data_IF_729370899234
#
_entry.id   IF_729370899234
#
_cell.length_a   1.000
_cell.length_b   1.000
_cell.length_c   1.000
_cell.angle_alpha   90.00
_cell.angle_beta   90.00
_cell.angle_gamma   90.00
#
_symmetry.space_group_name_H-M   'P 1'
#
loop_
_entity.id
_entity.type
_entity.pdbx_description
1 polymer ?
#
# COMPACT_ATOMS: atom_id res chain seq x y z
N UNK A 1 12.63 -23.78 0.98
CA UNK A 1 11.39 -22.38 0.88
C UNK A 1 11.68 -22.18 2.30
N UNK A 2 12.06 -20.68 2.52
CA UNK A 2 11.37 -19.94 4.11
C UNK A 2 10.07 -20.73 4.46
N UNK A 3 10.55 -20.59 5.74
CA UNK A 3 9.03 -20.63 6.91
C UNK A 3 8.34 -19.96 6.08
N UNK A 4 6.86 -20.53 5.90
CA UNK A 4 5.64 -19.98 5.69
C UNK A 4 4.64 -19.64 7.07
N UNK A 5 4.45 -17.96 7.14
CA UNK A 5 3.75 -17.97 8.12
C UNK A 5 2.38 -17.42 7.94
N UNK A 6 1.71 -17.02 8.56
CA UNK A 6 0.34 -16.39 8.06
C UNK A 6 -0.91 -16.35 8.87
N UNK A 7 -2.08 -15.53 8.81
CA UNK A 7 -3.21 -15.51 9.07
C UNK A 7 -4.49 -14.73 8.57
N UNK A 8 -5.49 -15.24 8.42
CA UNK A 8 -6.85 -14.67 7.71
C UNK A 8 -7.33 -13.54 8.94
N UNK A 9 -7.60 -12.22 8.24
CA UNK A 9 -7.97 -11.12 8.50
C UNK A 9 -9.39 -11.12 9.10
N UNK A 10 -9.81 -10.56 9.70
CA UNK A 10 -11.02 -10.73 10.80
C UNK A 10 -12.22 -10.19 9.88
N UNK A 11 -11.95 -9.53 8.88
CA UNK A 11 -13.25 -9.41 8.17
C UNK A 11 -13.54 -10.72 7.18
N UNK A 12 -12.65 -11.79 7.18
CA UNK A 12 -12.74 -12.75 6.21
C UNK A 12 -12.38 -13.00 5.12
N UNK A 13 -12.44 -11.94 4.29
CA UNK A 13 -12.30 -11.70 2.86
C UNK A 13 -10.51 -11.63 2.35
N UNK A 14 -9.46 -11.18 3.39
CA UNK A 14 -7.89 -11.22 2.73
C UNK A 14 -7.67 -12.27 4.08
N UNK A 15 -6.25 -12.93 3.70
CA UNK A 15 -5.82 -13.86 3.98
C UNK A 15 -4.10 -13.03 4.02
N UNK A 16 -3.37 -12.73 4.81
CA UNK A 16 -1.72 -12.26 4.64
C UNK A 16 -0.85 -13.50 5.32
N UNK A 17 0.37 -13.75 4.19
CA UNK A 17 0.90 -14.85 4.64
C UNK A 17 2.39 -14.31 4.15
N UNK A 18 3.23 -14.57 5.19
CA UNK A 18 4.69 -13.91 5.21
C UNK A 18 6.05 -15.39 5.11
N UNK A 19 7.22 -15.16 4.52
CA UNK A 19 8.34 -15.89 4.18
C UNK A 19 9.24 -14.68 4.29
N UNK A 20 10.15 -15.38 5.17
CA UNK A 20 11.50 -14.35 5.42
C UNK A 20 11.23 -13.08 5.48
N UNK A 21 11.60 -11.80 4.29
CA UNK A 21 11.21 -10.52 4.42
C UNK A 21 9.99 -10.06 3.46
N UNK A 22 9.17 -10.86 3.42
CA UNK A 22 8.14 -10.55 2.31
C UNK A 22 7.27 -11.12 2.51
N UNK A 23 5.78 -10.11 2.05
CA UNK A 23 4.14 -11.03 2.23
C UNK A 23 3.55 -11.12 0.71
N UNK A 24 2.57 -12.29 1.17
CA UNK A 24 1.14 -11.80 0.04
C UNK A 24 0.20 -11.52 0.35
N UNK A 25 -0.71 -10.92 -0.21
CA UNK A 25 -2.30 -10.69 0.47
C UNK A 25 -2.99 -11.72 -0.38
N UNK A 26 -3.60 -12.41 0.05
CA UNK A 26 -4.62 -13.68 -0.56
C UNK A 26 -6.00 -13.12 -1.00
N UNK A 27 -7.09 -13.11 -1.99
CA UNK A 27 -7.97 -13.34 -1.94
C UNK A 27 -9.03 -14.20 -1.60
N UNK A 28 -9.77 -14.70 -0.26
CA UNK A 28 -10.40 -15.71 -0.23
C UNK A 28 -11.65 -15.85 -1.04
N UNK A 29 -12.30 -14.92 -1.50
CA UNK A 29 -13.61 -15.05 -2.66
C UNK A 29 -12.80 -15.71 -3.66
N UNK A 30 -11.64 -15.14 -4.17
CA UNK A 30 -10.98 -15.21 -5.44
C UNK A 30 -10.24 -16.79 -5.78
N UNK A 31 -9.81 -17.20 -4.48
CA UNK A 31 -8.67 -18.11 -4.34
C UNK A 31 -7.63 -18.13 -4.84
N UNK A 32 -6.88 -16.82 -4.42
CA UNK A 32 -5.57 -16.81 -4.85
C UNK A 32 -5.16 -15.58 -4.48
N UNK A 33 -3.79 -15.49 -4.49
CA UNK A 33 -2.73 -14.32 -4.28
C UNK A 33 -3.28 -13.25 -5.09
N UNK A 34 -3.22 -11.77 -4.66
CA UNK A 34 -3.81 -10.55 -5.49
C UNK A 34 -2.58 -10.60 -6.22
N UNK A 35 -2.88 -9.57 -7.39
CA UNK A 35 -1.77 -9.03 -8.31
C UNK A 35 -0.89 -8.06 -7.60
N UNK A 36 0.48 -8.35 -8.08
CA UNK A 36 1.15 -7.28 -7.16
C UNK A 36 2.15 -7.84 -6.23
N UNK A 37 1.62 -9.17 -5.56
CA UNK A 37 2.39 -10.00 -4.64
C UNK A 37 3.55 -10.67 -4.82
N UNK A 38 4.52 -10.90 -4.16
CA UNK A 38 4.87 -10.44 -3.10
C UNK A 38 5.21 -9.24 -2.92
N UNK A 39 5.23 -8.27 -1.35
CA UNK A 39 5.61 -7.35 -1.43
C UNK A 39 6.46 -7.28 0.06
N UNK A 40 7.66 -6.22 -0.08
CA UNK A 40 8.44 -6.14 1.31
C UNK A 40 7.53 -6.11 2.61
N UNK A 41 7.96 -6.83 3.19
CA UNK A 41 7.04 -6.39 5.05
C UNK A 41 7.93 -4.91 4.98
N UNK A 42 9.25 -4.49 4.93
CA UNK A 42 9.33 -2.96 5.30
C UNK A 42 8.67 -2.02 5.23
N UNK A 43 8.68 -1.00 5.38
CA UNK A 43 7.70 0.09 4.81
C UNK A 43 5.86 -0.84 4.71
N UNK A 44 5.22 -1.41 4.46
CA UNK A 44 4.16 -2.05 4.21
C UNK A 44 3.26 -2.46 5.78
N UNK A 45 4.02 -2.98 6.33
CA UNK A 45 3.45 -3.40 8.28
C UNK A 45 4.43 -2.28 8.98
N UNK A 46 4.20 -0.98 8.79
CA UNK A 46 5.08 -0.02 10.06
C UNK A 46 4.81 -0.34 11.21
N UNK A 47 6.29 -0.64 11.83
CA UNK A 47 6.91 -0.92 12.68
C UNK A 47 6.85 -2.65 13.31
N UNK A 48 6.77 -3.08 12.17
CA UNK A 48 6.86 -4.58 12.37
C UNK A 48 8.15 -5.80 12.41
N UNK A 49 8.64 -6.45 12.44
CA UNK A 49 9.84 -6.92 12.35
C UNK A 49 9.75 -6.88 11.04
N UNK A 50 10.88 -6.64 10.08
CA UNK A 50 11.43 -6.57 8.96
C UNK A 50 11.48 -7.86 7.87
N UNK A 51 11.64 -8.86 9.16
CA UNK A 51 12.08 -10.56 8.55
C UNK A 51 11.95 -11.56 9.81
N UNK A 52 12.05 -12.50 9.44
CA UNK A 52 11.85 -13.97 10.51
C UNK A 52 11.25 -13.74 11.50
N UNK A 53 9.55 -13.63 10.97
CA UNK A 53 8.05 -13.86 12.00
C UNK A 53 8.17 -15.41 11.92
N UNK A 54 8.26 -15.73 12.96
CA UNK A 54 8.22 -17.33 13.41
C UNK A 54 6.66 -17.83 13.61
N UNK A 55 5.73 -16.86 13.84
CA UNK A 55 3.66 -17.29 14.30
C UNK A 55 3.25 -15.92 14.16
N UNK A 56 2.25 -16.18 13.51
CA UNK A 56 1.09 -15.14 13.30
C UNK A 56 -0.43 -15.35 14.07
N UNK A 57 -1.05 -14.87 15.58
CA UNK A 57 -1.64 -15.46 15.91
C UNK A 57 -2.82 -13.82 15.93
N UNK A 58 -4.05 -14.16 15.09
CA UNK A 58 -5.15 -13.22 15.09
C UNK A 58 -6.06 -13.47 16.42
N UNK A 59 -5.95 -12.63 17.58
CA UNK A 59 -6.60 -12.63 18.75
C UNK A 59 -7.98 -12.09 18.66
N UNK A 60 -9.42 -12.52 19.62
CA UNK A 60 -10.37 -12.33 19.57
C UNK A 60 -10.53 -10.83 20.02
N UNK A 61 -9.45 -10.15 20.64
CA UNK A 61 -9.70 -8.70 20.90
C UNK A 61 -9.73 -7.82 19.17
N UNK A 62 -9.18 -8.54 18.77
CA UNK A 62 -9.45 -7.82 16.73
C UNK A 62 -7.56 -7.42 16.88
N UNK A 63 -6.81 -7.10 17.90
CA UNK A 63 -5.53 -7.62 17.28
C UNK A 63 -4.70 -8.45 16.76
N UNK A 64 -3.55 -8.25 16.30
CA UNK A 64 -3.10 -9.59 15.58
C UNK A 64 -1.20 -9.62 16.12
N UNK A 65 -0.98 -10.79 16.85
CA UNK A 65 0.34 -10.97 17.58
C UNK A 65 1.36 -11.49 16.40
N UNK A 66 2.19 -10.83 16.03
CA UNK A 66 3.37 -11.72 15.19
C UNK A 66 4.77 -12.27 16.49
N UNK A 67 5.04 -13.51 16.25
CA UNK A 67 6.12 -13.86 17.04
C UNK A 67 7.11 -13.89 16.22
N UNK A 68 8.32 -13.44 17.01
CA UNK A 68 9.70 -13.05 16.39
C UNK A 68 10.97 -13.79 16.95
N UNK A 69 11.78 -15.06 17.64
CA UNK A 69 12.38 -15.13 18.06
C UNK A 69 11.91 -15.27 19.68
N UNK A 70 12.00 -14.43 20.67
CA UNK A 70 12.08 -14.34 21.90
C UNK A 70 10.92 -13.06 22.26
N UNK A 71 10.15 -12.31 21.11
CA UNK A 71 9.34 -11.09 21.13
C UNK A 71 8.38 -11.70 20.75
N UNK A 72 7.74 -10.51 20.70
CA UNK A 72 6.32 -10.34 20.21
C UNK A 72 6.03 -9.06 19.95
N UNK A 73 5.06 -8.71 18.53
CA UNK A 73 5.08 -7.31 18.47
C UNK A 73 2.92 -7.06 17.88
N UNK A 74 2.65 -6.50 18.77
CA UNK A 74 0.84 -6.40 18.71
C UNK A 74 0.75 -5.18 17.52
N UNK A 75 0.01 -6.02 16.33
CA UNK A 75 -0.50 -5.07 15.58
C UNK A 75 -1.37 -4.58 15.29
N UNK A 76 -1.61 -3.35 15.30
CA UNK A 76 -3.62 -2.99 15.13
C UNK A 76 -3.83 -2.83 13.78
N UNK A 77 -4.29 -3.85 13.11
CA UNK A 77 -4.79 -3.79 12.11
C UNK A 77 -6.01 -2.44 11.10
N UNK A 78 -6.82 -1.85 12.47
CA UNK A 78 -7.55 -0.66 12.09
C UNK A 78 -6.42 0.60 11.81
N UNK A 79 -5.44 0.79 12.49
CA UNK A 79 -4.26 1.98 12.75
C UNK A 79 -3.34 1.14 11.71
N UNK A 80 -3.25 0.49 10.99
CA UNK A 80 -2.54 0.41 10.12
C UNK A 80 -0.78 0.47 10.75
N UNK A 81 -0.03 -0.49 12.02
CA UNK A 81 1.02 -0.53 12.64
C UNK A 81 0.73 -0.92 13.65
N UNK A 82 1.94 -1.10 14.13
CA UNK A 82 2.62 -1.57 15.78
C UNK A 82 2.63 -1.01 16.66
N UNK A 83 1.24 -1.80 17.72
CA UNK A 83 0.73 -0.74 19.02
C UNK A 83 2.03 0.29 19.58
N UNK A 84 2.30 0.95 20.73
CA UNK A 84 3.08 1.76 20.97
C UNK A 84 3.62 0.80 22.43
N UNK A 85 5.26 0.77 22.15
CA UNK A 85 5.94 0.06 23.42
C UNK A 85 6.22 -1.40 22.56
N UNK A 86 5.75 -2.30 21.49
CA UNK A 86 5.98 -3.25 21.08
C UNK A 86 7.40 -3.18 20.11
N UNK A 87 8.17 -3.79 19.50
CA UNK A 87 8.03 -5.66 20.76
C UNK A 87 8.15 -5.61 22.26
N UNK A 88 7.67 -6.66 22.83
CA UNK A 88 8.22 -6.99 23.86
C UNK A 88 8.44 -8.42 23.81
N UNK A 89 8.92 -8.82 24.75
CA UNK A 89 9.59 -10.52 25.41
C UNK A 89 8.65 -11.23 25.42
N UNK A 90 8.52 -12.22 24.91
CA UNK A 90 7.02 -13.20 25.72
C UNK A 90 7.55 -13.78 26.59
N UNK A 91 8.53 -14.05 27.45
CA UNK A 91 8.53 -14.03 28.89
C UNK A 91 8.43 -12.98 29.47
N UNK A 92 7.60 -12.87 30.45
CA UNK A 92 6.77 -12.66 31.34
C UNK A 92 5.28 -11.77 30.80
N UNK A 93 5.40 -11.85 29.76
CA UNK A 93 3.54 -11.51 29.01
C UNK A 93 2.89 -12.24 28.43
N UNK A 94 3.31 -13.31 28.57
CA UNK A 94 2.49 -14.50 28.03
C UNK A 94 2.90 -15.69 29.04
N UNK A 95 1.77 -15.94 30.10
CA UNK A 95 2.27 -16.54 31.22
C UNK A 95 1.98 -18.15 31.17
N UNK A 96 3.28 -18.61 30.54
CA UNK A 96 3.39 -20.33 30.85
C UNK A 96 3.60 -20.38 29.26
N UNK A 97 3.68 -19.74 28.47
CA UNK A 97 4.21 -20.02 27.21
C UNK A 97 5.67 -20.41 26.47
N UNK A 98 5.67 -20.79 25.59
CA UNK A 98 7.51 -21.07 25.51
C UNK A 98 7.81 -19.59 25.26
N UNK A 99 9.28 -19.38 25.80
CA UNK A 99 9.63 -17.90 25.79
C UNK A 99 10.33 -17.42 24.65
N UNK A 100 10.41 -18.48 23.48
CA UNK A 100 11.07 -18.48 22.42
C UNK A 100 10.62 -19.61 21.27
N UNK A 101 10.84 -19.40 19.68
CA UNK A 101 10.47 -20.53 19.15
C UNK A 101 9.29 -21.04 18.79
N UNK A 102 8.16 -20.34 18.86
CA UNK A 102 6.68 -20.24 18.79
C UNK A 102 6.39 -20.46 17.34
N UNK A 103 6.20 -22.01 17.20
CA UNK A 103 6.08 -22.66 15.56
C UNK A 103 4.93 -21.92 14.53
N UNK A 104 3.75 -22.20 15.38
CA UNK A 104 2.75 -21.60 15.07
C UNK A 104 1.35 -21.70 16.22
N UNK A 105 0.29 -20.74 15.47
CA UNK A 105 -0.51 -20.48 16.74
C UNK A 105 -1.96 -20.30 16.26
N UNK A 106 -3.16 -20.71 16.93
CA UNK A 106 -4.23 -20.78 16.60
C UNK A 106 -5.45 -20.68 17.62
N UNK A 107 -6.74 -19.93 17.44
CA UNK A 107 -7.44 -19.78 18.22
C UNK A 107 -8.80 -20.53 17.84
N UNK A 108 -9.47 -21.39 18.71
CA UNK A 108 -10.73 -21.87 18.47
C UNK A 108 -11.55 -21.26 18.76
N UNK A 109 -12.99 -21.22 17.95
CA UNK A 109 -14.36 -20.78 18.79
C UNK A 109 -14.71 -20.76 20.51
N UNK A 110 -14.03 -21.92 21.09
CA UNK A 110 -14.31 -22.11 22.51
C UNK A 110 -13.31 -21.35 23.54
N UNK A 111 -12.38 -20.31 22.92
CA UNK A 111 -11.96 -19.38 23.50
C UNK A 111 -11.04 -19.93 24.09
N UNK A 112 -10.01 -21.21 23.17
CA UNK A 112 -8.53 -21.12 23.93
C UNK A 112 -7.67 -21.67 22.26
N UNK A 113 -6.62 -20.85 23.00
CA UNK A 113 -5.44 -20.31 21.71
C UNK A 113 -4.56 -22.02 22.15
N UNK A 114 -4.53 -22.20 21.14
CA UNK A 114 -3.08 -23.58 20.71
C UNK A 114 -2.35 -23.16 19.89
N UNK A 115 -0.56 -23.26 20.79
CA UNK A 115 0.42 -22.72 20.22
C UNK A 115 1.41 -23.96 19.99
N UNK A 116 2.03 -23.85 19.44
CA UNK A 116 2.97 -25.08 18.50
C UNK A 116 4.51 -25.01 18.74
N UNK A 117 5.45 -25.65 19.06
CA UNK A 117 6.85 -25.54 19.54
C UNK A 117 7.50 -26.58 19.17
N UNK A 118 8.14 -27.02 18.02
CA UNK A 118 8.93 -28.20 17.83
C UNK A 118 7.92 -29.24 17.93
N UNK A 119 7.88 -30.26 18.72
CA UNK A 119 7.08 -31.55 18.56
C UNK A 119 5.94 -31.28 19.61
N UNK A 120 5.75 -30.24 20.09
CA UNK A 120 5.04 -29.80 21.69
C UNK A 120 3.89 -29.11 21.53
N UNK A 121 3.12 -28.75 22.17
CA UNK A 121 2.17 -27.49 22.30
C UNK A 121 1.93 -27.60 23.33
N UNK A 122 1.30 -26.20 23.75
CA UNK A 122 0.44 -25.78 24.85
C UNK A 122 -1.16 -25.01 24.41
N UNK A 123 -1.95 -25.57 25.57
CA UNK A 123 -2.93 -24.77 25.38
C UNK A 123 -3.28 -23.93 26.63
N UNK A 124 -3.58 -22.74 25.80
CA UNK A 124 -3.95 -21.02 26.21
C UNK A 124 -5.28 -20.36 26.57
N UNK A 125 -5.34 -20.21 27.65
CA UNK A 125 -7.00 -19.60 27.86
C UNK A 125 -6.94 -18.83 27.62
N UNK A 126 -7.64 -18.10 26.63
CA UNK A 126 -7.96 -16.31 25.59
C UNK A 126 -8.24 -15.48 27.16
N UNK A 127 -9.50 -15.66 28.19
CA UNK A 127 -9.92 -14.84 28.93
C UNK A 127 -9.27 -14.43 30.12
N UNK A 128 -8.51 -16.41 30.64
CA UNK A 128 -7.60 -16.49 31.57
C UNK A 128 -5.97 -15.72 31.57
N UNK A 129 -6.03 -15.28 30.30
CA UNK A 129 -4.63 -14.65 29.98
C UNK A 129 -3.08 -15.90 30.46
N UNK A 130 -3.04 -16.88 29.76
CA UNK A 130 -2.77 -17.92 30.83
C UNK A 130 -2.66 -19.14 29.91
N UNK A 131 -1.68 -19.84 29.90
CA UNK A 131 -1.24 -21.53 29.72
C UNK A 131 -2.06 -22.26 31.05
N UNK A 132 -3.21 -23.15 30.57
CA UNK A 132 -3.86 -24.24 31.44
C UNK A 132 -3.90 -25.59 31.22
N UNK A 133 -2.76 -26.03 30.01
CA UNK A 133 -2.04 -27.14 29.61
C UNK A 133 -1.26 -27.41 29.06
N UNK A 134 -0.70 -28.26 29.19
CA UNK A 134 1.32 -28.31 28.47
C UNK A 134 1.95 -28.00 29.11
N UNK A 135 2.88 -28.10 28.57
CA UNK A 135 3.56 -28.52 27.36
C UNK A 135 3.35 -30.05 26.75
N UNK A 136 2.55 -30.33 25.93
CA UNK A 136 2.22 -31.77 25.51
C UNK A 136 2.53 -31.72 23.94
N UNK A 137 3.28 -33.49 24.08
CA UNK A 137 3.41 -33.89 22.42
C UNK A 137 2.22 -33.63 21.64
N UNK A 138 2.51 -33.08 20.31
CA UNK A 138 1.76 -32.99 19.27
C UNK A 138 1.44 -34.42 18.52
N UNK A 139 2.22 -35.38 18.56
CA UNK A 139 1.98 -36.75 18.15
C UNK A 139 1.12 -37.42 19.30
N UNK A 140 -0.32 -37.94 18.89
CA UNK A 140 -0.96 -38.76 19.72
C UNK A 140 -2.30 -37.80 20.27
N UNK A 141 -1.60 -36.69 20.34
CA UNK A 141 -2.67 -35.79 20.87
C UNK A 141 -3.67 -34.71 19.32
N UNK A 142 -2.64 -34.76 18.68
CA UNK A 142 -3.55 -34.67 17.17
C UNK A 142 -3.68 -34.96 16.22
N UNK A 143 -4.85 -36.09 16.20
CA UNK A 143 -3.95 -36.68 15.13
C UNK A 143 -4.44 -37.22 13.41
N UNK A 144 -3.65 -37.27 13.10
CA UNK A 144 -3.17 -36.87 11.82
C UNK A 144 -2.62 -35.67 11.04
N UNK A 145 -2.43 -34.66 12.48
CA UNK A 145 -1.38 -33.71 12.07
C UNK A 145 0.17 -33.55 12.32
N UNK A 146 0.71 -33.47 11.60
CA UNK A 146 2.39 -32.98 11.56
C UNK A 146 2.78 -32.69 12.98
N UNK A 147 3.39 -34.17 13.46
CA UNK A 147 3.86 -34.51 14.78
C UNK A 147 5.07 -33.29 15.08
N UNK A 148 5.42 -32.15 14.34
CA UNK A 148 6.35 -31.08 14.88
C UNK A 148 6.62 -30.65 14.46
N UNK A 149 7.18 -29.30 13.84
CA UNK A 149 7.55 -27.94 12.90
C UNK A 149 6.37 -27.72 11.98
N UNK A 150 4.95 -27.36 12.78
CA UNK A 150 4.24 -26.80 11.93
C UNK A 150 4.24 -24.63 11.43
N UNK A 151 4.66 -25.15 10.08
CA UNK A 151 4.93 -23.63 9.86
C UNK A 151 4.50 -22.36 10.30
N UNK A 152 2.52 -22.82 9.69
CA UNK A 152 1.66 -21.93 9.75
C UNK A 152 0.61 -22.91 10.35
N UNK A 153 -0.47 -21.81 10.90
CA UNK A 153 -1.57 -22.20 10.96
C UNK A 153 -2.47 -21.20 11.09
N UNK A 154 -4.18 -21.18 10.57
CA UNK A 154 -4.87 -20.43 9.64
C UNK A 154 -6.23 -20.87 10.10
N UNK A 155 -7.10 -20.05 10.75
CA UNK A 155 -8.86 -20.00 11.02
C UNK A 155 -9.13 -19.87 9.77
N UNK A 156 -10.17 -20.79 8.87
CA UNK A 156 -10.27 -20.19 7.23
C UNK A 156 -11.75 -19.90 7.81
N UNK A 157 -12.14 -18.30 6.72
CA UNK A 157 -13.94 -18.74 7.03
C UNK A 157 -14.71 -19.57 7.00
N UNK A 158 -14.63 -20.88 6.01
CA UNK A 158 -15.00 -21.66 6.19
C UNK A 158 -15.48 -22.67 7.24
N UNK A 159 -14.86 -21.75 8.25
CA UNK A 159 -15.04 -22.86 10.04
C UNK A 159 -14.07 -23.99 9.98
N UNK A 160 -12.96 -24.00 9.00
CA UNK A 160 -12.02 -25.10 9.00
C UNK A 160 -10.48 -24.73 9.55
N UNK A 161 -9.84 -25.22 10.20
CA UNK A 161 -8.49 -25.28 10.45
C UNK A 161 -7.57 -25.51 9.21
N UNK A 162 -6.42 -25.04 8.91
CA UNK A 162 -5.55 -25.32 8.28
C UNK A 162 -3.99 -25.23 8.70
N UNK A 163 -3.31 -26.50 8.74
CA UNK A 163 -2.03 -26.46 9.20
C UNK A 163 -1.13 -26.33 7.77
N UNK A 164 0.39 -25.91 8.17
CA UNK A 164 1.00 -25.69 6.48
C UNK A 164 2.45 -26.51 7.50
N UNK A 165 2.71 -27.49 6.43
CA UNK A 165 4.39 -27.14 6.64
C UNK A 165 5.35 -27.78 5.60
N UNK A 166 6.07 -26.78 5.13
CA UNK A 166 7.03 -27.06 4.07
C UNK A 166 5.82 -26.86 2.46
N UNK A 167 5.86 -27.99 1.98
CA UNK A 167 5.52 -27.62 0.66
C UNK A 167 4.07 -28.59 0.69
N UNK A 168 3.34 -28.80 2.00
CA UNK A 168 2.10 -29.62 2.03
C UNK A 168 1.11 -28.75 3.59
N UNK A 169 -0.11 -28.83 2.96
CA UNK A 169 -0.90 -28.24 3.60
C UNK A 169 -1.93 -29.66 4.29
N UNK A 170 -2.44 -29.48 5.43
CA UNK A 170 -3.79 -30.27 6.07
C UNK A 170 -4.64 -29.60 6.64
N UNK A 171 -5.71 -30.03 6.32
CA UNK A 171 -6.98 -29.63 6.99
C UNK A 171 -7.28 -30.05 8.36
N UNK A 172 -7.67 -29.53 9.19
CA UNK A 172 -8.56 -29.66 10.86
C UNK A 172 -9.54 -29.81 10.94
N UNK A 173 -10.35 -30.90 11.09
CA UNK A 173 -11.65 -30.84 11.13
C UNK A 173 -11.34 -30.64 13.16
N UNK A 174 -12.14 -29.83 13.03
CA UNK A 174 -12.22 -29.79 15.08
C UNK A 174 -13.23 -30.27 15.59
N UNK A 175 -14.33 -30.55 14.86
CA UNK A 175 -15.42 -31.40 15.49
C UNK A 175 -15.30 -32.83 15.55
N UNK A 176 -14.21 -33.09 14.63
CA UNK A 176 -13.73 -34.96 14.53
C UNK A 176 -12.70 -34.63 15.64
N UNK A 177 -12.08 -33.62 15.62
CA UNK A 177 -10.72 -33.58 16.50
C UNK A 177 -10.00 -34.44 15.42
N UNK A 178 -9.83 -34.38 14.88
CA UNK A 178 -8.54 -34.72 13.65
C UNK A 178 -8.58 -34.32 12.17
N UNK A 179 -7.21 -34.54 11.63
CA UNK A 179 -7.21 -34.08 10.14
C UNK A 179 -8.23 -34.95 9.41
N UNK A 180 -8.81 -34.58 7.72
CA UNK A 180 -9.35 -34.58 7.69
C UNK A 180 -9.25 -35.84 6.73
N UNK A 181 -9.72 -36.72 5.97
CA UNK A 181 -9.29 -37.38 5.12
C UNK A 181 -8.99 -37.11 3.79
N UNK A 182 -7.64 -37.56 2.86
CA UNK A 182 -7.11 -37.79 2.10
C UNK A 182 -6.18 -35.84 2.19
N UNK A 183 -6.10 -35.70 3.41
CA UNK A 183 -4.73 -35.11 3.70
C UNK A 183 -3.64 -35.91 4.36
N UNK A 184 -2.12 -35.16 3.92
CA UNK A 184 -1.88 -33.87 3.19
C UNK A 184 -2.24 -33.48 1.56
N UNK A 185 -2.29 -32.26 1.38
CA UNK A 185 -2.01 -32.52 -0.07
C UNK A 185 -1.12 -30.98 -0.67
N UNK A 186 -0.82 -31.31 -1.73
CA UNK A 186 0.37 -30.09 -1.73
C UNK A 186 -0.24 -28.68 -1.80
N UNK A 187 0.72 -27.67 -1.25
CA UNK A 187 0.25 -25.99 -1.02
C UNK A 187 -0.25 -25.68 -3.06
N UNK A 188 0.90 -26.09 -3.64
CA UNK A 188 0.86 -25.96 -4.83
C UNK A 188 -0.51 -26.83 -5.63
N UNK A 189 -1.46 -25.49 -6.49
CA UNK A 189 -1.93 -25.66 -7.30
C UNK A 189 -3.35 -25.66 -6.64
N UNK A 190 -2.81 -25.89 -4.72
CA UNK A 190 -4.55 -25.80 -4.35
C UNK A 190 -4.53 -24.52 -3.37
N UNK A 191 -3.35 -23.97 -3.43
CA UNK A 191 -3.71 -22.59 -2.73
C UNK A 191 -2.93 -21.34 -3.81
N UNK A 192 -3.72 -21.02 -5.10
CA UNK A 192 -3.34 -20.27 -6.32
C UNK A 192 -2.38 -19.39 -5.97
N UNK A 193 -1.06 -19.11 -6.05
CA UNK A 193 0.21 -18.20 -5.77
C UNK A 193 0.58 -17.92 -3.97
N UNK A 194 0.47 -18.97 -3.43
CA UNK A 194 1.30 -20.03 -2.48
C UNK A 194 2.28 -20.79 -3.45
N UNK A 195 3.44 -20.49 -2.86
CA UNK A 195 4.12 -20.56 -1.32
C UNK A 195 5.39 -19.64 -1.83
N UNK A 196 5.69 -18.37 -1.96
CA UNK A 196 6.83 -18.51 -2.05
C UNK A 196 6.93 -19.26 -3.84
N UNK A 197 7.25 -18.99 -4.83
CA UNK A 197 7.16 -19.59 -6.00
C UNK A 197 8.87 -19.94 -6.25
N UNK A 198 8.71 -21.53 -6.47
CA UNK A 198 10.38 -22.32 -6.49
C UNK A 198 11.27 -21.76 -6.61
N UNK A 199 12.33 -22.15 -5.94
CA UNK A 199 13.66 -21.71 -5.71
C UNK A 199 13.47 -20.54 -6.86
N UNK A 200 13.74 -19.18 -6.72
CA UNK A 200 14.27 -17.99 -6.99
C UNK A 200 15.92 -18.56 -7.13
N UNK A 201 16.86 -18.48 -8.15
CA UNK A 201 18.49 -19.10 -8.20
C UNK A 201 18.75 -17.83 -7.28
N UNK A 202 19.74 -17.99 -6.34
CA UNK A 202 20.56 -17.47 -5.23
C UNK A 202 20.18 -15.91 -5.91
N UNK A 203 19.57 -15.02 -5.11
CA UNK A 203 19.62 -13.32 -5.36
C UNK A 203 20.74 -13.40 -4.83
N UNK A 204 21.41 -13.14 -6.02
CA UNK A 204 22.91 -12.04 -6.22
C UNK A 204 22.04 -10.75 -5.71
N UNK A 205 21.90 -9.79 -4.44
CA UNK A 205 21.40 -8.85 -4.50
C UNK A 205 21.45 -8.13 -5.84
N UNK A 206 19.64 -7.70 -6.00
CA UNK A 206 19.78 -7.01 -7.42
C UNK A 206 20.80 -5.97 -7.25
N UNK A 207 21.83 -6.19 -8.78
CA UNK A 207 22.87 -4.62 -8.56
C UNK A 207 21.56 -3.78 -8.84
N UNK A 208 20.52 -3.89 -9.20
CA UNK A 208 19.98 -2.42 -10.32
C UNK A 208 18.56 -2.52 -8.78
N UNK A 209 18.39 -1.44 -8.28
CA UNK A 209 16.89 -1.45 -8.04
C UNK A 209 15.60 -1.82 -8.56
N UNK A 210 14.44 -2.16 -7.87
CA UNK A 210 13.51 -2.58 -8.66
C UNK A 210 12.73 -1.41 -8.45
N UNK A 211 12.21 -1.33 -10.35
CA UNK A 211 11.13 -0.24 -10.57
C UNK A 211 9.72 -0.92 -10.96
N UNK A 212 9.09 0.01 -10.84
CA UNK A 212 7.79 -0.26 -10.75
C UNK A 212 7.44 -0.03 -12.61
N UNK A 213 6.89 -1.46 -12.93
CA UNK A 213 6.22 -1.66 -14.83
C UNK A 213 5.10 -0.87 -14.58
N UNK A 214 4.62 1.01 -14.47
CA UNK A 214 3.75 0.81 -14.67
C UNK A 214 3.68 2.31 -15.17
N UNK A 215 2.72 2.98 -16.81
CA UNK A 215 2.49 3.70 -17.13
C UNK A 215 3.15 5.03 -16.11
N UNK A 216 3.96 6.16 -16.74
CA UNK A 216 3.68 7.23 -15.99
C UNK A 216 2.78 8.00 -16.08
N UNK A 217 1.52 8.01 -16.97
CA UNK A 217 0.38 8.42 -16.80
C UNK A 217 -0.70 7.93 -15.96
N UNK A 218 -0.42 6.40 -15.78
CA UNK A 218 -1.17 5.99 -14.37
C UNK A 218 -0.98 6.01 -12.99
N UNK A 219 0.08 6.51 -12.94
CA UNK A 219 1.52 6.60 -11.84
C UNK A 219 0.94 7.70 -11.67
N UNK A 220 0.98 8.86 -12.06
CA UNK A 220 0.36 10.76 -12.24
C UNK A 220 -0.37 10.79 -10.92
N UNK A 221 -1.60 10.48 -11.03
CA UNK A 221 -2.28 10.52 -9.62
C UNK A 221 -1.98 10.19 -8.69
N UNK A 222 -1.06 9.16 -8.59
CA UNK A 222 -1.05 8.54 -6.86
C UNK A 222 -0.05 9.52 -6.60
N UNK A 223 0.99 9.53 -7.89
CA UNK A 223 2.16 10.63 -7.47
C UNK A 223 1.89 12.16 -6.70
N UNK A 224 0.81 12.84 -7.57
CA UNK A 224 -0.06 14.39 -6.97
C UNK A 224 -0.89 14.53 -6.36
N UNK A 225 -1.49 13.56 -6.05
CA UNK A 225 -2.57 13.88 -5.08
C UNK A 225 -1.81 13.96 -3.37
N UNK A 226 -0.74 13.70 -2.69
CA UNK A 226 -0.28 14.58 -1.99
C UNK A 226 -0.14 14.98 -1.53
N UNK A 227 0.14 16.09 -3.36
CA UNK A 227 0.93 17.43 -3.29
C UNK A 227 -0.21 18.07 -3.31
N UNK A 228 -1.13 18.09 -4.21
CA UNK A 228 -2.16 18.98 -4.27
C UNK A 228 -3.62 19.16 -3.46
N UNK A 229 -3.69 17.24 -2.68
CA UNK A 229 -4.95 16.82 -2.49
C UNK A 229 -6.50 16.99 -3.16
N UNK A 230 -7.09 15.67 -3.14
CA UNK A 230 -8.22 15.00 -3.93
C UNK A 230 -9.52 15.60 -3.37
N UNK A 231 -10.17 16.69 -3.80
CA UNK A 231 -11.21 17.39 -3.42
C UNK A 231 -12.36 17.29 -4.47
N UNK A 232 -13.56 16.80 -4.38
CA UNK A 232 -14.54 16.41 -5.16
C UNK A 232 -15.24 17.26 -5.56
N UNK A 233 -15.41 18.42 -4.35
CA UNK A 233 -16.23 20.28 -4.71
C UNK A 233 -15.27 21.26 -4.89
N UNK A 234 -15.75 21.96 -5.52
CA UNK A 234 -15.08 23.68 -6.32
C UNK A 234 -14.81 24.02 -4.52
N UNK A 235 -13.40 24.77 -4.71
CA UNK A 235 -12.76 24.98 -3.45
C UNK A 235 -12.12 26.34 -4.36
N UNK A 236 -11.76 27.40 -3.62
CA UNK A 236 -11.04 28.53 -3.63
C UNK A 236 -9.39 28.08 -3.61
N UNK A 237 -8.05 27.96 -4.44
CA UNK A 237 -7.16 28.26 -4.13
C UNK A 237 -6.33 29.25 -3.27
N UNK A 238 -5.08 29.35 -2.69
CA UNK A 238 -4.59 30.48 -1.86
C UNK A 238 -4.82 31.95 -2.83
N UNK A 239 -5.02 31.58 -4.36
CA UNK A 239 -5.02 32.80 -5.26
C UNK A 239 -6.69 33.87 -5.26
N UNK A 240 -7.31 33.00 -4.92
CA UNK A 240 -9.15 32.66 -4.45
C UNK A 240 -9.45 32.82 -6.06
N UNK A 241 -8.63 31.33 -6.62
CA UNK A 241 -8.93 30.50 -8.03
C UNK A 241 -9.64 29.47 -7.68
N UNK A 242 -10.67 29.52 -9.02
CA UNK A 242 -11.64 28.35 -8.25
C UNK A 242 -11.18 26.66 -9.01
N UNK A 243 -11.28 26.24 -8.35
CA UNK A 243 -10.13 24.54 -8.52
C UNK A 243 -11.00 23.37 -8.19
N UNK A 244 -10.83 22.28 -8.49
CA UNK A 244 -10.84 21.12 -8.25
C UNK A 244 -10.06 19.55 -7.99
N UNK A 245 -11.04 18.73 -7.74
CA UNK A 245 -10.23 17.48 -7.74
C UNK A 245 -8.59 17.48 -7.17
N UNK A 246 -7.84 17.09 -8.24
CA UNK A 246 -6.22 17.37 -7.96
C UNK A 246 -5.88 18.46 -8.62
N UNK A 247 -5.73 19.86 -7.96
CA UNK A 247 -5.69 21.25 -8.17
C UNK A 247 -5.68 21.46 -9.58
N UNK A 248 -7.01 21.37 -10.38
CA UNK A 248 -7.68 21.37 -11.75
C UNK A 248 -8.12 22.87 -11.44
N UNK A 249 -7.58 23.85 -12.20
CA UNK A 249 -8.17 25.08 -11.89
C UNK A 249 -8.71 25.05 -13.38
N UNK A 250 -10.10 25.27 -12.56
CA UNK A 250 -11.60 25.88 -13.44
C UNK A 250 -12.38 27.43 -13.56
N UNK A 251 -11.32 28.42 -13.15
CA UNK A 251 -11.84 29.60 -13.04
C UNK A 251 -12.37 30.55 -13.83
N UNK A 252 -13.65 29.49 -14.70
CA UNK A 252 -14.33 30.31 -15.32
C UNK A 252 -15.79 29.52 -15.01
N UNK A 253 -17.57 30.05 -15.29
CA UNK A 253 -18.23 29.49 -15.31
C UNK A 253 -18.54 28.35 -16.26
N UNK A 254 -17.95 28.64 -17.38
CA UNK A 254 -17.85 27.21 -18.41
C UNK A 254 -17.16 26.59 -18.37
N UNK A 255 -16.28 27.07 -17.91
CA UNK A 255 -15.00 25.76 -17.96
C UNK A 255 -15.16 24.80 -16.13
N UNK A 256 -16.39 25.05 -15.36
CA UNK A 256 -17.09 24.61 -14.56
C UNK A 256 -17.97 23.37 -15.02
N UNK A 257 -19.19 24.23 -15.92
CA UNK A 257 -20.25 23.78 -16.95
C UNK A 257 -19.65 22.85 -17.87
N UNK A 258 -18.67 22.50 -18.40
CA UNK A 258 -18.05 21.54 -19.11
C UNK A 258 -17.60 20.18 -18.35
N UNK A 259 -17.66 20.28 -17.05
CA UNK A 259 -17.79 19.07 -16.72
C UNK A 259 -18.85 18.28 -15.61
N UNK A 260 -18.75 17.11 -15.34
CA UNK A 260 -19.69 15.90 -14.89
C UNK A 260 -19.61 16.50 -13.31
N UNK A 261 -20.79 17.00 -13.04
CA UNK A 261 -21.46 17.03 -11.54
C UNK A 261 -22.49 16.15 -11.28
N UNK A 262 -22.59 15.99 -9.95
CA UNK A 262 -23.45 15.73 -8.97
C UNK A 262 -23.81 16.47 -7.59
N UNK A 263 -25.28 16.00 -7.51
CA UNK A 263 -26.28 16.86 -6.30
C UNK A 263 -25.29 16.26 -5.02
N UNK A 264 -24.84 16.38 -4.05
CA UNK A 264 -23.96 15.65 -2.61
C UNK A 264 -25.28 14.93 -2.01
N UNK A 265 -26.31 15.61 -1.57
CA UNK A 265 -27.29 14.85 -1.36
C UNK A 265 -28.32 13.89 -2.33
N UNK A 266 -28.16 14.13 -3.44
CA UNK A 266 -29.65 13.52 -4.54
C UNK A 266 -28.54 12.27 -5.02
N UNK A 267 -27.36 12.58 -5.45
CA UNK A 267 -26.27 11.87 -6.32
C UNK A 267 -26.59 12.02 -8.21
N UNK A 268 -27.97 12.67 -7.84
CA UNK A 268 -28.28 13.01 -9.20
C UNK A 268 -26.75 14.12 -10.07
N UNK A 269 -26.99 14.07 -11.25
CA UNK A 269 -26.98 15.12 -12.35
C UNK A 269 -27.03 16.15 -12.04
N UNK A 270 -26.18 17.36 -11.94
CA UNK A 270 -26.82 18.66 -12.20
C UNK A 270 -26.79 19.19 -13.43
N UNK A 271 -27.42 20.07 -13.27
CA UNK A 271 -27.57 20.78 -14.98
C UNK A 271 -26.72 22.12 -14.97
N UNK A 272 -26.28 22.06 -16.34
CA UNK A 272 -25.34 23.41 -16.79
C UNK A 272 -25.66 24.50 -15.51
N UNK A 273 -26.59 25.41 -15.57
CA UNK A 273 -27.15 26.43 -14.54
C UNK A 273 -27.03 26.26 -13.27
N UNK A 274 -27.14 25.05 -12.36
CA UNK A 274 -27.21 24.74 -11.07
C UNK A 274 -25.59 24.72 -11.09
N UNK A 275 -24.78 24.17 -12.04
CA UNK A 275 -22.98 24.37 -12.12
C UNK A 275 -22.10 25.66 -12.05
N UNK A 276 -22.85 26.62 -12.88
CA UNK A 276 -22.71 27.86 -12.98
C UNK A 276 -23.56 28.57 -11.59
N UNK A 277 -24.33 28.24 -11.01
CA UNK A 277 -24.74 28.97 -10.06
C UNK A 277 -23.60 28.39 -8.29
N UNK A 278 -23.53 27.25 -9.04
CA UNK A 278 -22.28 26.86 -7.86
C UNK A 278 -20.63 27.07 -7.34
N UNK A 279 -20.34 27.23 -9.03
CA UNK A 279 -19.21 28.40 -9.87
C UNK A 279 -19.25 29.98 -8.54
N UNK A 280 -20.31 30.30 -9.10
CA UNK A 280 -20.93 31.65 -8.36
C UNK A 280 -20.52 31.49 -6.79
N UNK A 281 -21.49 30.58 -6.59
CA UNK A 281 -21.23 30.96 -4.67
C UNK A 281 -20.28 30.89 -4.37
N UNK A 282 -19.49 29.65 -4.90
CA UNK A 282 -17.71 29.63 -4.33
C UNK A 282 -16.86 30.72 -4.93
N UNK A 283 -16.98 31.03 -6.38
CA UNK A 283 -16.24 32.13 -6.44
C UNK A 283 -16.35 33.54 -5.82
N UNK A 284 -17.46 33.63 -4.71
CA UNK A 284 -17.81 35.02 -4.17
C UNK A 284 -18.33 34.38 -2.74
N UNK A 285 -18.11 33.68 -1.93
CA UNK A 285 -17.81 33.26 -1.08
C UNK A 285 -16.64 33.97 -0.57
N UNK A 286 -16.74 34.72 0.64
CA UNK A 286 -15.86 35.53 1.18
C UNK A 286 -14.97 34.59 2.66
N UNK A 287 -13.35 34.91 2.24
CA UNK A 287 -12.34 33.89 2.98
C UNK A 287 -12.19 32.53 2.84
N UNK A 288 -12.81 31.59 2.03
CA UNK A 288 -12.44 30.41 1.76
C UNK A 288 -10.97 30.07 1.17
N UNK A 289 -10.26 31.23 0.09
CA UNK A 289 -8.75 30.77 0.02
C UNK A 289 -8.06 31.26 1.35
N UNK A 290 -8.71 32.17 2.07
CA UNK A 290 -7.99 31.54 3.36
C UNK A 290 -8.31 30.38 4.22
N UNK A 291 -9.18 29.84 4.49
CA UNK A 291 -9.63 28.19 5.00
C UNK A 291 -9.29 27.29 4.43
N UNK A 292 -8.24 27.69 3.47
CA UNK A 292 -7.30 26.22 2.33
C UNK A 292 -8.58 25.60 2.12
N UNK A 293 -8.36 24.37 0.92
CA UNK A 293 -9.01 23.69 0.00
C UNK A 293 -10.40 22.81 0.68
N UNK A 294 -10.50 22.86 1.90
CA UNK A 294 -11.44 21.99 2.90
C UNK A 294 -12.35 23.46 3.31
N UNK A 295 -12.56 24.55 3.04
CA UNK A 295 -13.36 25.72 3.23
C UNK A 295 -14.58 25.35 2.95
N UNK A 296 -14.44 24.83 1.87
CA UNK A 296 -15.66 24.88 0.64
C UNK A 296 -16.89 23.99 0.96
N UNK A 297 -15.81 22.79 1.79
CA UNK A 297 -16.98 21.56 2.31
C UNK A 297 -18.36 21.91 2.80
N UNK A 298 -18.24 22.82 3.49
CA UNK A 298 -19.62 23.38 4.28
C UNK A 298 -20.75 24.09 3.47
N UNK A 299 -20.40 24.57 2.33
CA UNK A 299 -21.05 25.36 1.53
C UNK A 299 -21.76 24.96 -0.12
N UNK A 300 -20.32 23.70 -0.18
CA UNK A 300 -20.61 22.99 -1.35
C UNK A 300 -22.21 21.87 -1.64
N UNK A 301 -22.60 22.10 -2.53
CA UNK A 301 -23.86 21.60 -2.71
C UNK A 301 -23.30 20.42 -4.34
N UNK A 302 -22.68 20.88 -4.88
CA UNK A 302 -22.15 19.61 -6.29
C UNK A 302 -20.89 19.19 -5.63
N UNK A 303 -20.95 17.81 -6.26
CA UNK A 303 -19.46 17.35 -6.13
C UNK A 303 -19.19 16.59 -7.86
N UNK A 304 -18.16 16.40 -7.75
CA UNK A 304 -17.84 15.25 -8.80
C UNK A 304 -17.52 14.07 -8.51
N UNK A 305 -17.90 12.53 -9.20
CA UNK A 305 -17.75 11.37 -9.03
C UNK A 305 -16.14 11.24 -9.01
N UNK A 306 -16.27 10.37 -8.40
CA UNK A 306 -14.51 9.30 -8.51
C UNK A 306 -13.87 9.33 -9.65
N UNK A 307 -14.61 8.39 -10.71
CA UNK A 307 -14.14 8.41 -12.01
C UNK A 307 -14.32 9.71 -12.79
N UNK A 308 -14.88 10.82 -12.74
CA UNK A 308 -15.12 11.78 -13.37
C UNK A 308 -13.74 12.99 -12.58
N UNK A 309 -13.17 12.62 -11.26
CA UNK A 309 -11.96 13.53 -11.61
C UNK A 309 -10.71 12.68 -11.64
N UNK A 310 -11.16 11.39 -11.61
CA UNK A 310 -9.62 10.61 -12.58
C UNK A 310 -9.52 10.85 -14.12
N UNK A 311 -10.68 11.17 -14.43
CA UNK A 311 -10.67 11.24 -16.43
C UNK A 311 -10.42 12.55 -15.78
N UNK A 312 -10.54 13.98 -15.72
CA UNK A 312 -10.30 15.15 -15.08
C UNK A 312 -8.77 15.29 -14.82
N UNK A 313 -8.18 14.42 -14.22
CA UNK A 313 -6.39 14.59 -14.00
C UNK A 313 -5.70 13.95 -15.33
N UNK A 314 -6.63 12.64 -15.86
CA UNK A 314 -5.83 12.49 -17.20
C UNK A 314 -6.00 13.34 -18.21
N UNK A 315 -7.16 13.65 -18.69
CA UNK A 315 -7.07 14.89 -19.19
C UNK A 315 -6.28 15.78 -19.61
N UNK A 316 -6.09 16.45 -18.28
CA UNK A 316 -5.05 17.14 -17.83
C UNK A 316 -3.88 16.58 -17.93
N UNK A 317 -3.29 15.65 -17.57
CA UNK A 317 -1.89 15.15 -18.27
C UNK A 317 -1.86 14.58 -19.22
N UNK A 318 -2.76 14.09 -19.88
CA UNK A 318 -2.85 13.79 -21.29
C UNK A 318 -2.26 15.39 -22.31
N UNK A 319 -2.92 16.12 -22.10
CA UNK A 319 -2.28 17.74 -22.55
C UNK A 319 -1.12 18.33 -22.09
N UNK A 320 -0.68 17.82 -20.85
CA UNK A 320 0.54 18.65 -20.87
C UNK A 320 1.49 17.37 -21.40
N UNK A 321 0.86 16.37 -21.60
CA UNK A 321 2.26 15.19 -22.38
C UNK A 321 2.22 15.98 -23.84
N UNK A 322 1.08 15.67 -24.41
CA UNK A 322 1.44 16.15 -26.10
C UNK A 322 1.76 17.67 -26.03
N UNK A 323 2.14 18.83 -25.04
CA UNK A 323 3.20 19.87 -24.72
C UNK A 323 4.32 19.40 -24.87
N UNK A 324 4.87 18.21 -23.82
CA UNK A 324 5.63 18.45 -23.43
C UNK A 324 6.80 17.05 -24.55
N UNK A 325 5.98 16.52 -25.33
CA UNK A 325 6.60 15.49 -26.32
C UNK A 325 6.64 16.36 -27.22
N UNK A 326 5.81 17.92 -27.44
CA UNK A 326 6.18 18.44 -28.60
C UNK A 326 7.76 19.25 -28.70
N UNK A 327 7.90 20.01 -27.33
CA UNK A 327 8.80 20.41 -26.78
C UNK A 327 10.16 19.73 -26.71
N UNK A 328 10.38 18.76 -26.19
CA UNK A 328 11.56 17.83 -25.96
C UNK A 328 11.57 16.83 -27.30
N UNK A 329 13.07 16.65 -28.01
CA UNK A 329 13.09 16.00 -29.01
C UNK A 329 13.14 14.56 -28.73
N UNK A 330 13.41 14.42 -27.22
CA UNK A 330 13.74 12.85 -27.46
C UNK A 330 12.79 12.46 -25.97
N UNK A 331 11.63 12.99 -25.90
CA UNK A 331 10.92 12.63 -24.81
C UNK A 331 10.31 11.46 -24.55
N UNK A 332 10.04 10.64 -25.72
CA UNK A 332 9.94 8.73 -25.42
C UNK A 332 11.12 8.24 -24.82
N UNK A 333 11.87 8.83 -25.14
CA UNK A 333 13.11 7.76 -24.35
C UNK A 333 13.60 8.47 -23.26
N UNK A 334 13.28 9.62 -22.85
CA UNK A 334 13.85 9.87 -21.04
C UNK A 334 12.85 9.16 -20.10
N UNK A 335 14.06 8.90 -19.38
CA UNK A 335 13.36 7.61 -17.72
C UNK A 335 12.02 8.32 -17.48
N UNK A 336 11.60 7.27 -16.82
CA UNK A 336 10.15 7.34 -16.22
C UNK A 336 9.89 8.51 -15.36
N UNK A 337 10.94 8.46 -14.37
CA UNK A 337 11.09 9.44 -13.17
C UNK A 337 11.30 10.74 -13.51
N UNK A 338 11.98 11.31 -14.96
CA UNK A 338 12.31 12.72 -15.57
C UNK A 338 11.07 12.73 -15.93
N UNK A 339 10.32 12.07 -16.70
CA UNK A 339 8.68 12.42 -17.27
C UNK A 339 8.05 12.64 -16.49
N UNK A 340 7.68 12.04 -15.10
CA UNK A 340 7.36 11.87 -14.07
C UNK A 340 7.66 13.67 -13.29
N UNK A 341 8.50 14.20 -13.47
CA UNK A 341 9.00 15.44 -12.76
C UNK A 341 8.88 16.49 -13.53
N UNK A 342 9.05 16.49 -14.58
CA UNK A 342 8.89 17.44 -15.80
C UNK A 342 7.17 17.23 -16.18
N UNK A 343 5.99 16.43 -15.55
CA UNK A 343 5.46 16.24 -15.66
C UNK A 343 4.61 17.23 -14.21
N UNK A 344 5.41 16.71 -13.09
CA UNK A 344 4.56 17.31 -11.93
C UNK A 344 5.44 18.99 -12.11
N UNK A 345 6.12 19.39 -12.82
CA UNK A 345 6.81 21.20 -12.68
C UNK A 345 5.96 21.34 -13.92
N UNK A 346 5.14 21.19 -14.53
CA UNK A 346 4.07 21.11 -15.64
C UNK A 346 2.90 21.76 -14.99
N UNK A 347 2.79 20.62 -14.27
CA UNK A 347 1.38 20.63 -13.13
C UNK A 347 1.15 21.54 -12.54
N UNK A 348 2.27 22.40 -11.62
CA UNK A 348 2.41 23.53 -10.75
C UNK A 348 2.43 24.79 -12.10
N UNK A 349 1.97 24.84 -12.78
CA UNK A 349 2.28 26.20 -13.22
C UNK A 349 2.89 27.26 -13.36
N UNK A 350 4.32 26.63 -13.69
CA UNK A 350 5.39 27.58 -13.54
C UNK A 350 6.40 27.87 -14.78
N UNK A 351 4.88 28.14 -15.94
CA UNK A 351 5.68 28.66 -17.45
C UNK A 351 6.82 27.44 -17.78
N UNK A 352 6.50 26.24 -17.23
CA UNK A 352 7.30 25.44 -17.66
C UNK A 352 6.87 24.61 -19.18
N UNK A 353 7.57 24.51 -19.87
CA UNK A 353 9.18 24.26 -20.20
C UNK A 353 9.84 25.87 -20.91
N UNK A 354 9.02 26.54 -21.08
CA UNK A 354 9.17 27.61 -21.53
C UNK A 354 10.25 28.55 -21.10
N UNK A 355 9.90 28.66 -19.49
CA UNK A 355 10.99 29.81 -18.76
C UNK A 355 11.85 29.15 -17.96
N UNK A 356 12.62 27.94 -18.65
CA UNK A 356 13.60 26.76 -17.90
C UNK A 356 14.24 26.71 -18.41
N UNK A 357 15.58 27.54 -19.57
CA UNK A 357 16.55 27.50 -19.98
C UNK A 357 17.67 26.45 -19.67
N UNK A 358 18.13 26.56 -18.31
CA UNK A 358 18.84 25.57 -17.51
C UNK A 358 18.25 24.20 -17.48
N UNK A 359 17.51 23.80 -16.93
CA UNK A 359 16.65 22.66 -17.15
C UNK A 359 16.18 22.32 -18.54
N UNK A 360 16.60 22.41 -19.55
CA UNK A 360 16.08 22.43 -20.88
C UNK A 360 16.94 21.78 -21.21
N UNK A 361 18.61 22.87 -20.98
CA UNK A 361 19.70 22.63 -21.75
C UNK A 361 20.12 21.12 -21.10
N UNK A 362 19.76 20.94 -19.34
CA UNK A 362 20.44 19.64 -18.99
C UNK A 362 19.52 18.48 -19.61
N UNK A 363 18.30 18.87 -20.14
CA UNK A 363 17.41 17.54 -20.00
C UNK A 363 17.44 17.45 -22.17
N UNK A 364 17.80 18.07 -22.53
CA UNK A 364 18.11 18.10 -23.85
C UNK A 364 19.34 17.21 -24.05
N UNK A 365 20.34 17.08 -23.44
CA UNK A 365 21.62 16.53 -23.05
C UNK A 365 21.74 15.53 -22.40
N UNK A 366 20.26 14.89 -21.76
CA UNK A 366 20.10 14.32 -20.84
C UNK A 366 21.01 14.29 -19.46
N UNK A 367 21.40 15.34 -19.06
CA UNK A 367 22.56 15.61 -17.71
C UNK A 367 21.45 16.06 -16.71
N UNK A 368 20.86 14.06 -16.21
CA UNK A 368 20.08 14.30 -15.48
C UNK A 368 20.51 14.80 -13.94
N UNK A 369 21.97 15.10 -13.43
CA UNK A 369 22.45 15.36 -12.12
C UNK A 369 22.37 17.12 -12.36
N UNK A 370 22.56 17.78 -13.69
CA UNK A 370 22.38 18.94 -13.77
C UNK A 370 20.80 19.85 -13.77
N UNK A 371 19.90 19.03 -13.73
CA UNK A 371 18.70 18.80 -14.06
C UNK A 371 18.12 18.79 -12.55
N UNK A 372 18.53 18.09 -11.65
CA UNK A 372 17.94 18.29 -10.30
C UNK A 372 18.50 19.43 -9.70
N UNK A 373 19.81 20.03 -9.98
CA UNK A 373 19.92 21.59 -9.71
C UNK A 373 18.65 22.45 -10.37
N UNK A 374 18.11 22.38 -11.15
CA UNK A 374 17.09 23.24 -11.82
C UNK A 374 15.87 23.19 -12.43
N UNK A 375 15.54 22.08 -11.41
CA UNK A 375 14.03 21.83 -10.84
C UNK A 375 13.25 22.47 -9.74
N UNK A 376 14.15 23.50 -9.05
CA UNK A 376 12.86 24.11 -8.40
C UNK A 376 11.92 24.93 -8.80
N UNK A 377 11.07 24.83 -8.18
CA UNK A 377 9.57 25.65 -8.39
C UNK A 377 9.80 26.85 -7.21
N UNK A 378 9.20 28.16 -7.39
CA UNK A 378 9.46 29.11 -5.80
C UNK A 378 8.94 28.65 -5.02
N UNK A 379 9.11 28.78 -3.27
CA UNK A 379 8.52 28.71 -2.70
C UNK A 379 7.67 30.22 -2.21
N UNK A 380 8.27 31.19 -3.10
CA UNK A 380 7.57 32.92 -2.27
C UNK A 380 6.42 32.20 -2.24
N UNK A 381 6.20 32.56 -0.97
CA UNK A 381 4.42 32.99 -0.81
C UNK A 381 3.18 31.71 -1.03
N UNK A 382 4.05 30.30 -1.10
CA UNK A 382 3.62 29.01 -1.51
C UNK A 382 4.08 27.85 -0.71
N UNK A 383 3.89 27.83 0.80
CA UNK A 383 4.59 26.50 1.64
C UNK A 383 4.48 25.66 0.79
N UNK A 384 2.75 25.24 0.07
CA UNK A 384 3.02 24.03 -0.21
C UNK A 384 3.38 23.53 -1.32
N UNK A 385 4.74 24.30 -2.15
CA UNK A 385 4.98 24.01 -3.11
C UNK A 385 6.75 22.97 -2.28
N UNK A 386 7.69 23.30 -1.58
CA UNK A 386 8.40 22.61 -0.43
C UNK A 386 8.40 21.04 -1.11
N UNK A 387 7.25 20.24 -0.56
CA UNK A 387 6.71 18.65 -0.65
C UNK A 387 7.09 18.14 -2.35
N UNK A 388 6.81 19.23 -3.12
CA UNK A 388 7.01 19.18 -4.74
C UNK A 388 8.36 19.32 -4.87
N UNK A 389 8.96 19.84 -4.74
CA UNK A 389 10.06 20.64 -4.91
C UNK A 389 11.39 19.01 -4.45
N UNK A 390 10.82 18.75 -3.23
CA UNK A 390 11.76 17.18 -2.80
C UNK A 390 11.30 16.31 -3.76
N UNK A 391 10.08 15.83 -3.88
CA UNK A 391 9.90 15.05 -4.48
C UNK A 391 10.44 14.70 -6.11
N UNK A 392 10.28 16.61 -6.72
CA UNK A 392 11.09 16.33 -7.97
C UNK A 392 12.85 15.88 -8.09
N UNK A 393 13.34 16.95 -7.00
CA UNK A 393 14.50 16.86 -7.11
C UNK A 393 15.53 14.66 -6.75
N UNK A 394 14.47 14.14 -6.19
CA UNK A 394 14.17 12.66 -6.13
C UNK A 394 14.09 12.02 -7.54
N UNK A 395 13.03 13.03 -8.03
CA UNK A 395 12.98 11.69 -9.56
C UNK A 395 14.14 12.47 -10.56
N UNK A 396 14.43 13.22 -10.39
CA UNK A 396 15.75 13.69 -11.56
C UNK A 396 16.92 12.59 -10.86
N UNK A 397 16.92 13.09 -9.40
CA UNK A 397 18.23 12.04 -8.92
C UNK A 397 18.02 10.48 -9.65
N UNK A 398 16.83 10.25 -9.37
CA UNK A 398 16.59 8.66 -9.75
C UNK A 398 17.10 8.50 -10.94
N UNK A 399 16.61 9.63 -12.19
CA UNK A 399 16.78 9.68 -13.70
C UNK A 399 18.00 9.53 -14.05
N UNK A 400 19.09 10.53 -12.97
CA UNK A 400 20.34 10.43 -13.13
C UNK A 400 20.74 8.93 -12.82
N UNK A 401 20.68 8.59 -11.77
CA UNK A 401 20.93 6.57 -11.08
C UNK A 401 20.55 5.92 -12.33
N UNK A 402 19.39 5.53 -13.18
CA UNK A 402 19.08 5.27 -14.19
C UNK A 402 19.89 5.33 -15.42
N UNK A 403 20.39 6.32 -15.88
CA UNK A 403 21.06 6.35 -17.03
C UNK A 403 22.88 6.16 -16.33
N UNK A 404 23.05 6.38 -15.15
CA UNK A 404 24.44 6.15 -14.69
C UNK A 404 24.62 4.37 -14.82
N UNK A 405 23.52 3.68 -14.38
CA UNK A 405 23.66 2.35 -13.29
C UNK A 405 23.25 1.49 -15.11
N UNK A 406 22.56 2.19 -16.10
CA UNK A 406 22.44 1.17 -16.94
C UNK A 406 20.88 0.69 -16.83
N UNK A 407 20.13 1.20 -16.07
CA UNK A 407 18.82 0.92 -15.45
C UNK A 407 17.92 0.90 -16.67
N UNK A 408 16.44 -0.02 -16.38
CA UNK A 408 15.32 0.40 -17.19
C UNK A 408 14.93 1.80 -17.10
N UNK A 409 14.76 2.64 -18.52
CA UNK A 409 13.90 4.05 -18.42
C UNK A 409 12.77 3.94 -18.29
N UNK A 410 12.10 2.59 -18.42
CA UNK A 410 10.51 2.72 -18.33
C UNK A 410 9.75 2.68 -17.39
N UNK A 411 10.72 2.17 -16.41
CA UNK A 411 10.19 1.98 -14.92
C UNK A 411 10.03 2.97 -13.98
N UNK A 412 9.36 3.41 -13.21
CA UNK A 412 9.21 4.18 -12.27
C UNK A 412 10.02 3.48 -10.79
N UNK A 413 11.18 4.18 -10.92
CA UNK A 413 11.60 4.04 -9.14
C UNK A 413 11.11 4.59 -8.04
N UNK A 414 10.48 6.04 -7.82
CA UNK A 414 10.10 6.47 -7.07
C UNK A 414 9.19 5.87 -6.19
N UNK A 415 8.74 6.28 -5.36
CA UNK A 415 9.36 6.69 -3.72
C UNK A 415 11.04 6.41 -3.66
N UNK A 416 11.17 5.18 -4.09
CA UNK A 416 12.62 4.96 -3.97
C UNK A 416 13.85 5.47 -4.12
N UNK A 417 14.57 6.05 -3.03
CA UNK A 417 15.97 6.59 -3.52
C UNK A 417 17.09 5.40 -4.08
N UNK A 418 17.50 6.34 -5.31
CA UNK A 418 18.33 4.73 -5.88
C UNK A 418 19.80 5.61 -5.80
#
# INVERSE_FOLDING_TARGET
MGKLTGFVAPAGDKAYFFTDDRYVRYDVAADRVDDGYPLPIAGNWPGLFESGIDAVVPWPSGAVYFFSGSQYAKYDLDADRVADGYPLPIAGNWPGLFESGIDAGVVWSSGYAYFFSGSDYVKYDVDADKVVDGPLPIAGNWPGLFESGIDASVWWPSGKAYFFKGDDYVQYDVEADKVADGYPQPIAGNWPGLPIGAAAPPIVPPTQPEGQAISVRDFFPKFTEPLEGRVAYMYQDVKGLVTVAVGNLIDSPEAAAALSWVHIDTGLAATRDEIVEEWHRIKNAPGLAKGGHLAAKKIATLKMTELAMDELVKAKFDANEKRLAAFYPDWANWPADARLGAHSIAWAGAYFPNKWPNFNTAANSQDWAAAVTHCTLSEEGNPGIKPRNTANRQLFTNAAAVVARGLDRNLIYYPTAL
#
